data_IF_599803910442
#
_entry.id   IF_599803910442
#
_cell.length_a   1.000
_cell.length_b   1.000
_cell.length_c   1.000
_cell.angle_alpha   90.00
_cell.angle_beta   90.00
_cell.angle_gamma   90.00
#
_symmetry.space_group_name_H-M   'P 1'
#
loop_
_entity.id
_entity.type
_entity.pdbx_description
1 polymer ?
#
# COMPACT_ATOMS: atom_id res chain seq x y z
N UNK A 1 1.88 8.82 -26.10
CA UNK A 1 1.16 7.93 -25.74
C UNK A 1 0.75 8.08 -24.01
N UNK A 2 0.31 7.63 -24.30
CA UNK A 2 -0.46 7.77 -23.44
C UNK A 2 0.01 7.29 -22.16
N UNK A 3 0.30 7.52 -21.54
CA UNK A 3 1.17 7.09 -20.92
C UNK A 3 0.38 6.82 -19.79
N UNK A 4 -0.14 5.91 -19.21
CA UNK A 4 -1.05 5.24 -18.47
C UNK A 4 -1.17 5.79 -17.39
N UNK A 5 -2.19 5.72 -16.41
CA UNK A 5 -2.49 5.90 -15.23
C UNK A 5 -1.54 6.02 -14.14
N UNK A 6 -2.14 6.66 -13.03
CA UNK A 6 -0.99 6.74 -11.72
C UNK A 6 -0.68 5.61 -11.56
N UNK A 7 -1.08 4.50 -11.41
CA UNK A 7 -0.48 3.34 -11.29
C UNK A 7 0.68 2.80 -12.28
N UNK A 8 0.66 3.40 -13.61
CA UNK A 8 1.83 2.47 -14.36
C UNK A 8 3.14 2.83 -13.76
N UNK A 9 3.95 3.93 -13.07
CA UNK A 9 5.09 3.96 -12.38
C UNK A 9 5.43 3.01 -11.58
N UNK A 10 4.34 2.05 -10.98
CA UNK A 10 5.02 1.29 -10.51
C UNK A 10 4.49 -0.27 -10.87
N UNK A 11 4.40 -0.40 -12.18
CA UNK A 11 4.36 -1.73 -12.80
C UNK A 11 5.23 -2.47 -12.29
N UNK A 12 5.40 -3.74 -12.37
CA UNK A 12 6.64 -4.73 -12.21
C UNK A 12 7.50 -4.22 -10.75
N UNK A 13 7.18 -3.55 -9.84
CA UNK A 13 7.65 -2.89 -8.76
C UNK A 13 7.22 -3.77 -7.47
N UNK A 14 8.17 -4.32 -6.75
CA UNK A 14 7.86 -4.57 -5.50
C UNK A 14 7.66 -3.82 -3.78
N UNK A 15 7.92 -2.84 -4.24
CA UNK A 15 7.93 -1.79 -3.27
C UNK A 15 7.30 -0.34 -3.71
N UNK A 16 6.63 -0.06 -2.97
CA UNK A 16 6.29 1.70 -2.48
C UNK A 16 6.76 2.17 -1.65
N UNK A 17 7.03 3.85 -1.87
CA UNK A 17 7.51 4.55 -0.41
C UNK A 17 6.25 4.98 0.02
N UNK A 18 5.36 4.61 0.98
CA UNK A 18 4.11 5.41 1.40
C UNK A 18 4.40 6.27 2.69
N UNK A 19 3.69 7.39 1.68
CA UNK A 19 4.42 8.79 3.00
C UNK A 19 2.55 9.15 3.86
N UNK A 20 2.40 8.81 5.27
CA UNK A 20 1.42 9.39 5.55
C UNK A 20 1.62 10.59 6.38
N UNK A 21 0.81 11.57 7.14
CA UNK A 21 0.96 12.25 7.50
C UNK A 21 0.53 12.82 9.37
N UNK A 22 0.97 12.92 10.02
CA UNK A 22 0.81 13.62 11.35
C UNK A 22 0.26 14.54 11.00
N UNK A 23 -0.66 14.92 12.57
CA UNK A 23 -1.69 15.90 12.64
C UNK A 23 -0.69 17.57 12.53
N UNK A 24 0.54 17.10 12.51
CA UNK A 24 1.42 18.62 12.49
C UNK A 24 1.56 18.51 10.93
N UNK A 25 0.83 17.65 10.07
CA UNK A 25 1.29 17.97 9.15
C UNK A 25 3.17 17.26 8.31
N UNK A 26 3.79 17.01 9.64
CA UNK A 26 4.69 15.97 8.86
C UNK A 26 4.59 14.85 8.45
N UNK A 27 5.37 14.20 7.36
CA UNK A 27 4.88 12.97 6.76
C UNK A 27 6.09 12.03 6.93
N UNK A 28 5.95 11.14 6.97
CA UNK A 28 6.55 9.85 7.51
C UNK A 28 6.57 8.96 6.06
N UNK A 29 7.52 8.54 5.79
CA UNK A 29 7.80 7.45 4.69
C UNK A 29 8.23 6.40 4.91
N UNK A 30 6.90 5.40 4.31
CA UNK A 30 7.93 4.06 4.69
C UNK A 30 8.10 2.97 3.74
N UNK A 31 8.65 1.83 3.16
CA UNK A 31 8.50 1.01 2.23
C UNK A 31 7.70 0.22 2.32
N UNK A 32 6.50 0.09 1.66
CA UNK A 32 5.79 -1.19 2.14
C UNK A 32 5.10 -2.14 0.43
N UNK A 33 5.00 -3.29 1.30
CA UNK A 33 4.26 -4.40 -0.40
C UNK A 33 3.40 -3.50 -0.50
N UNK A 34 3.21 -4.24 -2.15
CA UNK A 34 1.93 -3.47 -2.54
C UNK A 34 1.39 -4.23 -3.73
N UNK A 35 0.60 -4.37 -4.35
CA UNK A 35 -0.15 -5.22 -5.65
C UNK A 35 -1.38 -4.49 -6.21
N UNK A 36 -0.75 -4.16 -7.81
CA UNK A 36 -1.39 -3.80 -8.50
C UNK A 36 -3.25 -4.55 -8.39
N UNK A 37 -3.96 -3.46 -9.04
CA UNK A 37 -5.27 -3.63 -8.77
C UNK A 37 -6.04 -3.22 -10.14
N UNK A 38 -7.38 -3.50 -10.74
CA UNK A 38 -7.63 -2.70 -11.16
C UNK A 38 -6.76 -1.63 -11.99
N UNK A 39 -5.93 -2.16 -12.63
CA UNK A 39 -4.84 -1.21 -13.53
C UNK A 39 -6.02 -0.51 -15.04
N UNK A 40 -6.70 -1.31 -15.45
CA UNK A 40 -7.33 -1.10 -16.46
C UNK A 40 -8.78 -0.61 -16.48
N UNK A 41 -8.80 -0.07 -14.89
CA UNK A 41 -10.15 0.20 -14.39
C UNK A 41 -9.96 1.95 -14.70
N UNK A 42 -11.21 2.86 -15.22
CA UNK A 42 -11.06 3.93 -14.56
C UNK A 42 -10.84 4.50 -13.65
N UNK A 43 -10.87 3.58 -12.47
CA UNK A 43 -10.11 4.19 -11.19
C UNK A 43 -9.69 3.21 -10.55
N UNK A 44 -8.41 3.40 -11.12
CA UNK A 44 -7.33 2.16 -10.84
C UNK A 44 -6.81 2.32 -9.06
N UNK A 45 -6.36 1.21 -8.88
CA UNK A 45 -5.74 1.85 -7.30
C UNK A 45 -4.91 0.69 -6.95
N UNK A 46 -4.48 0.97 -6.06
CA UNK A 46 -3.22 -0.44 -5.36
C UNK A 46 -3.62 -0.96 -4.03
N UNK A 47 -3.50 -2.22 -3.79
CA UNK A 47 -3.61 -2.97 -2.65
C UNK A 47 -2.29 -2.97 -2.03
N UNK A 48 -2.23 -2.64 -0.59
CA UNK A 48 -0.95 -2.25 0.61
C UNK A 48 -1.40 -3.21 2.07
N UNK A 49 -0.30 -3.95 2.47
CA UNK A 49 -0.34 -4.62 3.64
C UNK A 49 0.48 -3.83 4.70
N UNK A 50 -0.65 -3.84 6.07
CA UNK A 50 -0.05 -3.15 7.35
C UNK A 50 -0.35 -3.85 8.32
N UNK A 51 -0.27 -3.18 9.19
CA UNK A 51 -0.29 -3.82 10.90
C UNK A 51 -1.24 -2.58 11.51
N UNK A 52 -2.14 -3.26 11.77
CA UNK A 52 -3.58 -2.67 11.54
C UNK A 52 -3.57 -1.05 13.10
N UNK A 53 -2.39 -1.92 13.91
CA UNK A 53 -2.28 -0.98 15.33
C UNK A 53 -0.55 -0.16 14.83
N UNK A 54 -0.60 -0.21 13.56
CA UNK A 54 0.84 0.45 13.30
C UNK A 54 0.46 2.08 13.06
N UNK A 55 1.88 2.62 13.07
CA UNK A 55 1.49 4.48 13.44
C UNK A 55 0.96 4.71 11.46
N UNK A 56 1.41 3.92 10.64
CA UNK A 56 0.61 4.62 9.28
C UNK A 56 -0.96 4.06 9.42
N UNK A 57 -1.33 3.28 9.56
CA UNK A 57 -2.65 2.78 9.71
C UNK A 57 -3.32 4.10 10.94
N UNK A 58 -2.82 4.46 12.28
CA UNK A 58 -3.13 5.52 12.80
C UNK A 58 -3.35 6.73 12.21
N UNK A 59 -2.48 6.62 11.19
CA UNK A 59 -2.24 7.92 10.21
C UNK A 59 -3.49 8.05 9.36
N UNK A 60 -3.20 7.10 9.03
CA UNK A 60 -4.58 7.08 7.58
C UNK A 60 -6.22 7.00 8.49
N UNK A 61 -6.12 6.75 9.14
CA UNK A 61 -7.44 6.91 10.19
C UNK A 61 -7.79 8.06 10.39
N UNK A 62 -6.65 9.20 10.86
CA UNK A 62 -6.85 10.40 10.98
C UNK A 62 -6.66 11.19 9.88
N UNK A 63 -5.90 11.26 8.70
CA UNK A 63 -5.82 11.97 7.51
C UNK A 63 -5.67 10.92 6.39
N UNK A 64 -6.50 10.39 5.46
CA UNK A 64 -6.28 9.87 4.57
C UNK A 64 -5.51 10.03 3.32
N UNK A 65 -5.26 11.29 3.14
CA UNK A 65 -3.88 11.41 1.67
C UNK A 65 -2.70 11.12 2.61
N UNK A 66 -2.63 10.10 1.43
CA UNK A 66 -0.86 9.67 1.46
C UNK A 66 -0.29 10.64 -0.28
N UNK A 67 0.88 10.36 -0.04
CA UNK A 67 2.08 10.31 -1.09
C UNK A 67 2.59 9.15 -1.63
N UNK A 68 2.74 8.64 -2.56
CA UNK A 68 3.22 7.24 -3.11
C UNK A 68 4.51 7.28 -3.53
N UNK A 69 5.42 6.59 -4.06
CA UNK A 69 6.32 6.80 -5.08
C UNK A 69 7.05 5.27 -5.15
N UNK A 70 7.50 4.59 -6.43
CA UNK A 70 8.09 3.69 -6.49
C UNK A 70 9.28 3.82 -5.51
N UNK A 71 9.91 2.43 -5.05
CA UNK A 71 10.91 2.47 -3.81
C UNK A 71 11.32 1.21 -4.37
N UNK A 72 13.00 0.96 -3.96
CA UNK A 72 13.38 -0.04 -3.15
C UNK A 72 12.92 -0.74 -1.84
N UNK A 73 13.56 -1.76 -1.84
CA UNK A 73 13.14 -2.37 -0.10
C UNK A 73 13.84 -1.96 0.94
N UNK A 74 14.64 -0.86 0.42
CA UNK A 74 15.45 0.01 1.60
C UNK A 74 14.77 1.38 2.21
N UNK A 75 13.82 1.63 1.02
CA UNK A 75 13.19 2.83 1.08
C UNK A 75 13.53 3.70 -0.15
N UNK A 76 15.12 3.67 -0.70
CA UNK A 76 14.92 4.58 -1.59
C UNK A 76 14.40 4.60 -2.65
N UNK A 77 13.99 5.92 -2.79
CA UNK A 77 12.89 6.62 -3.66
C UNK A 77 13.45 6.37 -5.36
N UNK A 78 12.66 6.11 -6.37
CA UNK A 78 13.41 5.68 -7.68
C UNK A 78 12.21 6.02 -8.49
N UNK A 79 11.56 7.24 -8.34
CA UNK A 79 10.55 8.10 -9.17
C UNK A 79 9.74 9.11 -8.01
N UNK A 80 8.80 10.01 -8.82
CA UNK A 80 8.53 10.74 -8.30
C UNK A 80 7.41 10.32 -7.45
N UNK A 81 7.00 11.54 -6.05
CA UNK A 81 5.95 11.27 -5.40
C UNK A 81 4.31 11.66 -6.06
N UNK A 82 3.69 10.77 -6.04
CA UNK A 82 2.37 11.50 -6.31
C UNK A 82 1.40 11.18 -5.17
N UNK A 83 0.01 12.35 -5.27
CA UNK A 83 -0.97 12.47 -4.04
C UNK A 83 -1.90 11.52 -4.67
N UNK A 84 -2.67 10.79 -3.52
CA UNK A 84 -3.37 9.94 -3.35
C UNK A 84 -4.20 9.74 -2.07
N UNK A 85 -4.93 8.87 -2.24
CA UNK A 85 -5.87 8.73 -0.87
C UNK A 85 -6.06 7.04 -0.71
N UNK A 86 -5.93 6.74 0.64
CA UNK A 86 -5.63 5.80 1.44
C UNK A 86 -6.80 5.30 1.79
N UNK A 87 -7.47 4.18 2.03
CA UNK A 87 -8.74 3.88 2.66
C UNK A 87 -8.35 2.42 3.11
N UNK A 88 -8.98 2.18 4.75
CA UNK A 88 -8.88 0.55 5.29
C UNK A 88 -9.46 0.11 4.47
N UNK A 89 -9.38 -1.31 3.67
CA UNK A 89 -11.06 -2.23 3.90
C UNK A 89 -11.32 -3.41 4.45
N UNK A 90 -12.19 -3.64 4.30
CA UNK A 90 -12.88 -4.23 5.41
C UNK A 90 -13.34 -5.43 5.07
N UNK A 91 -13.75 -6.80 5.50
CA UNK A 91 -14.79 -7.97 4.97
C UNK A 91 -14.29 -8.61 3.63
N UNK A 92 -15.06 -8.62 2.79
CA UNK A 92 -14.28 -9.27 1.73
C UNK A 92 -13.57 -8.88 0.43
N UNK A 93 -13.87 -7.28 0.74
CA UNK A 93 -12.57 -6.28 -0.12
C UNK A 93 -11.05 -6.66 1.11
N UNK A 94 -11.36 -6.45 1.85
CA UNK A 94 -9.68 -6.67 2.34
C UNK A 94 -9.75 -8.54 2.01
N UNK A 95 -10.54 -9.42 1.95
CA UNK A 95 -9.95 -10.51 2.04
C UNK A 95 -9.25 -10.74 0.37
N UNK A 96 -10.00 -9.77 -0.44
CA UNK A 96 -9.97 -9.94 -1.90
C UNK A 96 -8.53 -9.12 -2.29
N UNK A 97 -8.14 -8.36 -1.46
CA UNK A 97 -6.77 -7.38 -1.45
C UNK A 97 -5.38 -8.41 -1.30
N UNK A 98 -5.93 -8.96 0.04
CA UNK A 98 -4.76 -10.02 0.70
C UNK A 98 -4.75 -11.06 -0.32
N UNK A 99 -5.59 -11.49 -0.50
CA UNK A 99 -5.78 -12.46 -1.89
C UNK A 99 -4.55 -12.01 -3.44
N UNK A 100 -4.83 -10.96 -3.62
CA UNK A 100 -3.86 -10.08 -4.34
C UNK A 100 -2.34 -9.97 -4.13
N UNK A 101 -2.07 -9.58 -3.10
CA UNK A 101 -0.98 -9.50 -2.53
C UNK A 101 -0.09 -10.79 -1.86
N UNK A 102 -1.17 -11.96 -1.81
CA UNK A 102 -0.67 -13.67 -1.56
C UNK A 102 0.24 -13.86 -2.98
N UNK A 103 -0.92 -13.53 -3.83
CA UNK A 103 -0.41 -14.41 -5.24
C UNK A 103 1.25 -13.31 -5.99
N UNK A 104 0.97 -12.13 -5.58
CA UNK A 104 2.28 -11.25 -5.85
C UNK A 104 3.48 -11.93 -5.44
N UNK A 105 3.50 -11.96 -3.63
CA UNK A 105 4.50 -12.16 -3.36
C UNK A 105 4.77 -13.37 -2.65
N UNK A 106 3.38 -14.62 -3.20
CA UNK A 106 4.40 -15.86 -2.75
C UNK A 106 5.47 -16.61 -2.64
N UNK A 107 6.06 -17.18 -2.12
CA UNK A 107 5.93 -17.88 -0.59
C UNK A 107 6.46 -17.08 0.36
N UNK A 108 6.96 -15.63 0.00
CA UNK A 108 7.31 -15.13 1.35
C UNK A 108 5.93 -14.18 1.76
N UNK A 109 5.07 -14.28 1.47
CA UNK A 109 4.20 -13.25 1.68
C UNK A 109 3.45 -14.42 3.07
N UNK A 110 3.30 -15.60 2.49
CA UNK A 110 2.90 -16.54 3.16
C UNK A 110 3.54 -16.59 4.35
N UNK A 111 4.94 -16.79 4.63
CA UNK A 111 5.70 -16.52 5.85
C UNK A 111 5.81 -15.04 6.66
N UNK A 112 5.15 -14.65 6.03
CA UNK A 112 4.91 -13.02 6.90
C UNK A 112 3.67 -13.14 7.93
N UNK A 113 2.73 -13.69 6.97
CA UNK A 113 1.71 -14.03 7.28
C UNK A 113 1.97 -14.73 9.19
N UNK A 114 2.60 -15.92 8.55
CA UNK A 114 2.63 -17.09 9.57
C UNK A 114 3.07 -16.21 10.80
N UNK A 115 4.07 -15.69 10.91
CA UNK A 115 4.95 -14.55 11.80
C UNK A 115 3.85 -13.53 12.44
N UNK A 116 3.11 -12.82 11.83
CA UNK A 116 2.01 -12.15 11.93
C UNK A 116 0.96 -12.86 13.14
N UNK A 117 0.38 -13.72 12.97
CA UNK A 117 -0.37 -14.96 13.17
C UNK A 117 -0.21 -15.45 14.67
N UNK A 118 1.36 -15.41 14.52
CA UNK A 118 1.91 -16.01 15.67
C UNK A 118 1.83 -15.06 16.76
N UNK A 119 2.33 -14.05 16.39
CA UNK A 119 2.58 -12.44 17.09
C UNK A 119 0.93 -11.78 17.17
N UNK A 120 0.21 -12.69 16.91
CA UNK A 120 -1.10 -11.95 17.28
C UNK A 120 -1.71 -10.77 17.08
N UNK A 121 -1.02 -10.10 15.41
CA UNK A 121 -1.06 -8.94 15.08
C UNK A 121 -1.92 -8.99 13.94
N UNK A 122 -3.00 -7.80 13.99
CA UNK A 122 -3.93 -7.79 13.05
C UNK A 122 -3.17 -6.97 11.61
N UNK A 123 -3.74 -7.82 10.85
CA UNK A 123 -3.29 -7.66 9.73
C UNK A 123 -4.66 -6.80 8.73
N UNK A 124 -4.17 -5.81 8.25
CA UNK A 124 -5.19 -4.76 7.27
C UNK A 124 -4.26 -4.43 5.84
N UNK A 125 -5.32 -4.45 4.86
CA UNK A 125 -5.34 -3.76 3.67
C UNK A 125 -5.62 -2.75 3.65
N UNK A 126 -5.03 -1.73 2.46
CA UNK A 126 -4.91 -0.55 2.38
C UNK A 126 -5.37 -0.84 1.06
N UNK A 127 -6.51 0.01 0.08
CA UNK A 127 -6.72 0.51 -1.22
C UNK A 127 -5.98 1.94 -1.19
N UNK A 128 -5.22 2.17 -2.08
CA UNK A 128 -4.88 3.39 -2.49
C UNK A 128 -5.20 4.02 -4.20
N UNK A 129 -5.74 4.94 -3.97
CA UNK A 129 -6.52 5.58 -5.49
C UNK A 129 -5.88 6.93 -5.37
N UNK A 130 -5.91 7.10 -6.62
CA UNK A 130 -5.25 8.23 -6.92
C UNK A 130 -6.22 9.83 -6.73
N UNK A 131 -5.90 10.29 -6.07
CA UNK A 131 -6.36 11.26 -5.94
C UNK A 131 -6.94 12.43 -6.79
#
# INVERSE_FOLDING_TARGET
MAQGGPSQPFAGRRYISLETFRKSGEGIKTPVWFSEAALDSPAPFLYVYTIGNSGKAKRIRNNPRVRIAPCDMRGNVLGDFIEARAEILQGEAAAEGMRALNRKYAPWKQLLNIFAALRKREQIVLAIRPA
#
